data_IF_893936132200
#
_entry.id   IF_893936132200
#
_cell.length_a   1.000
_cell.length_b   1.000
_cell.length_c   1.000
_cell.angle_alpha   90.00
_cell.angle_beta   90.00
_cell.angle_gamma   90.00
#
_symmetry.space_group_name_H-M   'P 1'
#
loop_
_entity.id
_entity.type
_entity.pdbx_description
1 polymer ?
#
# COMPACT_ATOMS: atom_id res chain seq x y z
N UNK A 1 -7.63 -6.26 -11.51
CA UNK A 1 -5.73 -6.18 -11.45
C UNK A 1 -5.82 -8.07 -11.70
N UNK A 2 -4.68 -8.03 -12.85
CA UNK A 2 -4.32 -9.40 -13.17
C UNK A 2 -3.65 -9.91 -11.95
N UNK A 3 -3.65 -11.12 -11.77
CA UNK A 3 -2.78 -11.63 -10.47
C UNK A 3 -1.87 -12.49 -11.35
N UNK A 4 -0.42 -12.14 -10.52
CA UNK A 4 0.68 -13.01 -11.30
C UNK A 4 0.60 -14.74 -10.74
N UNK A 5 1.00 -15.59 -11.80
CA UNK A 5 0.73 -17.04 -11.55
C UNK A 5 2.04 -17.47 -10.76
N UNK A 6 2.63 -16.57 -10.35
CA UNK A 6 4.03 -16.62 -9.37
C UNK A 6 3.96 -15.64 -8.60
N UNK A 7 4.06 -15.98 -6.92
CA UNK A 7 4.71 -15.04 -6.25
C UNK A 7 6.08 -15.33 -6.00
N UNK A 8 6.73 -13.74 -6.32
CA UNK A 8 8.16 -13.96 -5.57
C UNK A 8 8.62 -12.92 -4.53
N UNK A 9 8.94 -13.34 -3.86
CA UNK A 9 9.41 -11.82 -2.59
C UNK A 9 11.08 -11.21 -3.23
N UNK A 10 11.38 -10.35 -2.79
CA UNK A 10 12.59 -9.40 -2.75
C UNK A 10 12.71 -8.81 -1.17
N UNK A 11 13.81 -8.74 -1.42
CA UNK A 11 14.65 -8.03 -0.03
C UNK A 11 14.76 -6.85 -0.29
N UNK A 12 14.15 -5.72 0.48
CA UNK A 12 14.40 -4.47 0.18
C UNK A 12 15.43 -3.95 1.33
N UNK A 13 16.75 -3.82 0.67
CA UNK A 13 17.96 -3.47 2.06
C UNK A 13 17.81 -1.80 2.76
N UNK A 14 17.82 -1.79 3.74
CA UNK A 14 18.16 -0.66 4.25
C UNK A 14 18.26 -0.90 5.68
N UNK A 15 19.12 -0.20 6.60
CA UNK A 15 19.36 -0.26 8.24
C UNK A 15 19.14 1.22 8.82
N UNK A 16 17.48 0.23 10.01
CA UNK A 16 17.05 1.02 10.68
C UNK A 16 16.88 0.62 11.96
N UNK A 17 16.54 1.02 12.67
CA UNK A 17 16.88 0.58 14.27
C UNK A 17 15.52 -0.76 14.36
N UNK A 18 13.96 -0.13 13.26
CA UNK A 18 13.15 -1.11 13.54
C UNK A 18 12.65 -2.26 12.40
N UNK A 19 13.95 -2.15 12.39
CA UNK A 19 14.39 -3.10 11.08
C UNK A 19 15.67 -4.29 11.32
N UNK A 20 15.61 -4.83 12.40
CA UNK A 20 16.47 -5.94 12.76
C UNK A 20 17.76 -6.97 11.80
N UNK A 21 16.53 -7.44 10.92
CA UNK A 21 17.00 -7.98 9.65
C UNK A 21 17.71 -7.55 8.64
N UNK A 22 18.03 -5.93 9.16
CA UNK A 22 18.29 -4.97 7.84
C UNK A 22 18.21 -5.24 6.22
N UNK A 23 16.65 -6.13 6.54
CA UNK A 23 15.62 -5.87 4.84
C UNK A 23 14.89 -6.28 5.21
N UNK A 24 13.86 -5.59 4.77
CA UNK A 24 12.23 -5.73 4.57
C UNK A 24 11.61 -7.13 3.44
N UNK A 25 11.01 -7.77 3.57
CA UNK A 25 10.42 -8.70 2.68
C UNK A 25 9.68 -8.31 1.98
N UNK A 26 9.64 -8.12 0.58
CA UNK A 26 8.16 -7.28 -0.29
C UNK A 26 8.11 -7.60 -1.49
N UNK A 27 7.80 -7.50 -2.24
CA UNK A 27 7.98 -7.54 -3.89
C UNK A 27 8.34 -6.58 -4.98
N UNK A 28 9.28 -6.46 -5.63
CA UNK A 28 10.01 -5.35 -6.71
C UNK A 28 9.88 -6.11 -8.06
N UNK A 29 10.38 -7.18 -8.52
CA UNK A 29 10.59 -7.41 -9.57
C UNK A 29 9.03 -8.21 -10.08
N UNK A 30 8.48 -8.79 -9.41
CA UNK A 30 7.08 -9.24 -9.40
C UNK A 30 6.06 -9.03 -8.51
N UNK A 31 5.21 -8.22 -9.03
CA UNK A 31 4.26 -7.78 -8.07
C UNK A 31 3.29 -8.78 -7.89
N UNK A 32 2.39 -8.60 -6.64
CA UNK A 32 1.68 -9.67 -6.43
C UNK A 32 0.37 -9.62 -7.56
N UNK A 33 -0.09 -8.72 -8.11
CA UNK A 33 -0.74 -8.15 -9.03
C UNK A 33 -0.79 -6.51 -9.69
N UNK A 34 -1.11 -6.75 -10.84
CA UNK A 34 -1.06 -5.37 -11.65
C UNK A 34 -2.24 -5.01 -12.15
N UNK A 35 -2.31 -3.80 -12.97
CA UNK A 35 -3.42 -3.41 -13.73
C UNK A 35 -5.01 -3.18 -13.70
N UNK A 36 -5.08 -2.63 -12.27
CA UNK A 36 -6.71 -2.37 -11.38
C UNK A 36 -7.26 -1.50 -11.99
N UNK A 37 -8.64 -1.31 -11.16
CA UNK A 37 -9.09 -0.08 -10.86
C UNK A 37 -9.93 -0.27 -9.61
N UNK A 38 -10.34 1.40 -8.69
CA UNK A 38 -11.33 1.09 -7.83
C UNK A 38 -12.36 2.06 -8.84
N UNK A 39 -13.62 1.83 -8.34
CA UNK A 39 -14.64 3.03 -8.94
C UNK A 39 -15.03 3.43 -8.08
N UNK A 40 -15.30 4.90 -7.49
CA UNK A 40 -15.37 5.98 -6.53
C UNK A 40 -16.68 6.69 -7.50
N UNK A 41 -17.24 7.03 -6.26
CA UNK A 41 -18.80 7.72 -6.23
C UNK A 41 -18.39 9.11 -6.31
N UNK A 42 -18.89 10.00 -7.09
CA UNK A 42 -17.96 11.76 -6.76
C UNK A 42 -18.85 12.31 -7.58
N UNK A 43 -19.85 13.54 -6.57
CA UNK A 43 -20.64 14.47 -7.61
C UNK A 43 -21.50 13.81 -8.32
N UNK A 44 -21.97 13.03 -8.00
CA UNK A 44 -22.86 11.78 -8.29
C UNK A 44 -22.55 11.09 -9.69
N UNK A 45 -21.38 10.75 -10.08
CA UNK A 45 -21.02 10.05 -11.26
C UNK A 45 -19.85 9.24 -11.02
N UNK A 46 -19.73 8.08 -11.61
CA UNK A 46 -18.88 7.19 -11.29
C UNK A 46 -17.41 7.35 -12.26
N UNK A 47 -16.48 7.64 -11.23
CA UNK A 47 -14.94 8.01 -11.72
C UNK A 47 -13.96 6.21 -11.27
N UNK A 48 -13.23 6.32 -12.14
CA UNK A 48 -12.30 4.70 -12.17
C UNK A 48 -11.07 5.32 -11.73
N UNK A 49 -10.41 4.98 -10.84
CA UNK A 49 -9.31 5.34 -10.03
C UNK A 49 -8.25 4.13 -10.58
N UNK A 50 -6.98 4.19 -11.69
CA UNK A 50 -6.51 3.03 -12.46
C UNK A 50 -5.35 3.02 -11.17
N UNK A 51 -5.35 1.32 -10.62
CA UNK A 51 -4.61 0.73 -9.80
C UNK A 51 -3.18 0.26 -10.70
N UNK A 52 -2.01 1.00 -10.39
CA UNK A 52 -1.28 0.33 -10.94
C UNK A 52 -0.47 -0.88 -10.57
N UNK A 53 0.04 -1.10 -9.48
CA UNK A 53 0.10 -2.49 -8.65
C UNK A 53 -0.15 -2.88 -7.46
N UNK A 54 -0.19 -4.38 -7.23
CA UNK A 54 -0.12 -4.36 -5.29
C UNK A 54 0.60 -5.13 -5.08
N UNK A 55 1.30 -5.85 -4.07
CA UNK A 55 2.42 -5.78 -3.31
C UNK A 55 2.48 -6.65 -2.33
N UNK A 56 2.83 -7.94 -1.77
CA UNK A 56 2.53 -8.22 -0.34
C UNK A 56 3.91 -7.88 0.51
N UNK A 57 3.68 -7.42 1.54
CA UNK A 57 5.29 -7.13 2.25
C UNK A 57 5.19 -7.40 4.17
N UNK A 58 5.83 -7.31 4.69
CA UNK A 58 6.08 -7.52 5.78
C UNK A 58 5.93 -5.83 6.63
N UNK A 59 5.29 -5.45 7.86
CA UNK A 59 5.82 -4.32 8.54
C UNK A 59 6.90 -4.31 9.66
N UNK A 60 7.43 -3.52 9.84
CA UNK A 60 8.33 -2.83 10.84
C UNK A 60 8.37 -2.90 11.96
N UNK A 61 9.05 -3.23 13.02
CA UNK A 61 8.62 -2.56 14.00
C UNK A 61 8.68 -1.18 14.85
N UNK A 62 7.51 -0.63 15.93
CA UNK A 62 7.54 0.82 16.29
C UNK A 62 8.57 1.17 16.96
N UNK A 63 9.13 2.40 16.27
CA UNK A 63 10.38 3.19 16.82
C UNK A 63 9.37 4.64 17.67
N UNK A 64 9.31 4.56 18.98
CA UNK A 64 9.19 5.26 19.89
C UNK A 64 10.09 6.03 20.44
N UNK A 65 10.65 7.69 20.09
CA UNK A 65 12.27 8.45 20.26
C UNK A 65 11.30 9.37 21.39
N UNK A 66 12.44 9.39 22.58
CA UNK A 66 11.86 10.32 24.24
C UNK A 66 13.35 10.26 24.15
N UNK A 67 13.50 11.55 25.20
CA UNK A 67 14.71 11.86 25.83
C UNK A 67 15.28 11.10 26.60
N UNK A 68 15.23 9.73 26.89
CA UNK A 68 15.57 8.79 27.49
C UNK A 68 16.13 7.89 26.34
N UNK A 69 16.00 7.90 25.19
CA UNK A 69 16.05 7.44 23.90
C UNK A 69 15.37 6.51 22.81
N UNK A 70 15.99 5.51 22.23
CA UNK A 70 14.80 4.88 21.42
C UNK A 70 14.04 3.89 22.30
N UNK A 71 12.77 3.92 22.26
CA UNK A 71 12.24 2.53 22.61
C UNK A 71 11.07 1.65 21.13
N UNK A 72 12.03 0.39 21.25
CA UNK A 72 11.41 -0.02 20.19
C UNK A 72 10.33 -1.15 20.62
N UNK A 73 9.42 -1.67 20.14
CA UNK A 73 8.37 -2.61 20.21
C UNK A 73 8.17 -3.63 18.73
N UNK A 74 8.57 -4.36 18.78
CA UNK A 74 8.46 -5.68 17.60
C UNK A 74 7.36 -6.51 17.83
N UNK A 75 6.07 -6.16 18.16
CA UNK A 75 4.98 -6.67 18.53
C UNK A 75 4.27 -6.50 17.58
N UNK A 76 4.92 -5.83 16.09
CA UNK A 76 3.75 -5.41 15.03
C UNK A 76 5.08 -6.02 13.73
N UNK A 77 6.55 -6.10 13.76
CA UNK A 77 7.12 -6.95 12.74
C UNK A 77 6.69 -8.19 12.22
N UNK A 78 7.26 -8.07 10.68
CA UNK A 78 6.65 -8.87 10.07
C UNK A 78 4.88 -9.19 9.72
N UNK A 79 3.80 -8.43 10.88
CA UNK A 79 2.63 -8.47 10.44
C UNK A 79 2.48 -8.32 8.44
N UNK A 80 1.47 -9.05 8.13
CA UNK A 80 1.26 -9.19 6.70
C UNK A 80 0.99 -7.94 6.30
N UNK A 81 0.91 -7.01 5.31
CA UNK A 81 1.06 -5.46 4.78
C UNK A 81 0.78 -5.95 3.16
N UNK A 82 -0.38 -5.05 2.74
CA UNK A 82 -0.54 -4.86 1.25
C UNK A 82 -0.41 -3.05 0.82
N UNK A 83 0.81 -3.02 -0.05
CA UNK A 83 1.06 -1.83 -0.40
C UNK A 83 0.49 -1.88 -2.04
N UNK A 84 -0.11 -0.97 -1.98
CA UNK A 84 -1.34 -0.62 -3.15
C UNK A 84 -0.82 0.57 -3.80
N UNK A 85 -0.66 0.79 -5.47
CA UNK A 85 -0.35 2.09 -5.98
C UNK A 85 -1.33 2.60 -7.12
N UNK A 86 -1.33 3.89 -6.91
CA UNK A 86 -2.19 4.07 -7.71
C UNK A 86 -1.67 4.82 -8.68
N UNK A 87 -2.57 4.92 -10.19
CA UNK A 87 -1.78 5.45 -11.26
C UNK A 87 -2.01 6.62 -11.15
N UNK A 88 -1.28 8.22 -11.75
CA UNK A 88 -0.80 9.46 -10.99
C UNK A 88 -2.59 10.35 -11.60
N UNK A 89 -3.62 9.85 -11.47
CA UNK A 89 -4.56 10.57 -12.05
C UNK A 89 -5.61 11.40 -11.25
N UNK A 90 -4.97 11.50 -10.19
CA UNK A 90 -5.87 12.97 -9.41
C UNK A 90 -5.44 13.90 -9.72
N UNK A 91 -6.43 14.86 -9.86
CA UNK A 91 -6.40 16.26 -10.18
C UNK A 91 -7.01 17.49 -9.18
N UNK A 92 -7.59 16.83 -7.85
CA UNK A 92 -8.59 17.25 -6.71
C UNK A 92 -7.88 16.19 -5.80
N UNK A 93 -8.23 17.53 -4.61
CA UNK A 93 -8.09 17.14 -3.67
C UNK A 93 -8.80 15.94 -2.59
N UNK A 94 -10.17 16.12 -3.40
CA UNK A 94 -11.43 16.16 -2.82
C UNK A 94 -11.51 14.17 -3.93
N UNK A 95 -11.17 14.42 -4.85
CA UNK A 95 -11.23 13.07 -5.46
C UNK A 95 -10.00 12.09 -4.79
N UNK A 96 -9.12 12.50 -4.29
CA UNK A 96 -7.95 11.66 -3.21
C UNK A 96 -8.96 11.28 -1.91
N UNK A 97 -9.72 11.74 -1.49
CA UNK A 97 -10.57 11.55 -0.23
C UNK A 97 -11.35 10.45 -0.33
N UNK A 98 -12.17 10.76 -1.53
CA UNK A 98 -13.31 9.61 -2.22
C UNK A 98 -12.16 8.61 -2.12
N UNK A 99 -11.56 8.70 -2.83
CA UNK A 99 -10.93 7.24 -3.10
C UNK A 99 -10.21 6.24 -1.70
N UNK A 100 -9.75 7.26 -0.73
CA UNK A 100 -9.39 6.83 0.33
C UNK A 100 -10.55 6.46 1.25
N UNK A 101 -11.16 6.68 1.49
CA UNK A 101 -12.58 6.13 1.85
C UNK A 101 -12.88 5.62 1.46
N UNK A 102 -13.57 5.16 -0.34
CA UNK A 102 -13.72 3.88 -1.39
C UNK A 102 -12.85 2.97 -0.76
N UNK A 103 -11.60 2.86 -0.75
CA UNK A 103 -10.85 2.13 -0.29
C UNK A 103 -11.09 1.20 0.85
N UNK A 104 -10.85 2.55 2.10
CA UNK A 104 -11.43 1.63 3.47
C UNK A 104 -12.48 0.70 3.34
N UNK A 105 -13.50 1.16 3.20
CA UNK A 105 -14.76 0.51 3.02
C UNK A 105 -14.92 -0.77 2.07
N UNK A 106 -13.94 -0.59 1.23
CA UNK A 106 -13.77 -1.86 0.63
C UNK A 106 -13.13 -2.86 1.41
N UNK A 107 -12.13 -2.73 2.15
CA UNK A 107 -11.11 -3.63 2.59
C UNK A 107 -11.77 -4.28 3.82
N UNK A 108 -12.64 -3.11 4.18
CA UNK A 108 -13.53 -3.86 5.64
C UNK A 108 -14.94 -4.68 5.15
N UNK A 109 -15.24 -3.99 3.90
CA UNK A 109 -16.37 -5.21 3.37
C UNK A 109 -15.89 -6.67 2.79
N UNK A 110 -14.74 -6.52 2.94
CA UNK A 110 -14.19 -8.08 2.09
C UNK A 110 -13.58 -8.51 3.56
N UNK A 111 -13.52 -8.03 4.76
CA UNK A 111 -13.19 -8.92 6.00
C UNK A 111 -11.35 -8.60 6.27
N UNK A 112 -10.52 -7.82 5.53
CA UNK A 112 -9.32 -8.05 5.44
C UNK A 112 -8.81 -7.28 6.62
N UNK A 113 -9.39 -5.79 6.53
CA UNK A 113 -8.60 -4.81 7.61
C UNK A 113 -9.46 -3.72 7.75
N UNK A 114 -9.63 -3.93 8.86
CA UNK A 114 -10.45 -2.53 9.69
C UNK A 114 -10.10 -0.66 9.10
N UNK A 115 -9.13 -0.84 8.45
CA UNK A 115 -8.67 -0.13 7.50
C UNK A 115 -8.24 1.02 8.34
N UNK A 116 -8.23 1.28 9.38
CA UNK A 116 -8.26 2.37 10.81
C UNK A 116 -6.89 2.97 10.62
N UNK A 117 -7.15 4.40 10.19
CA UNK A 117 -6.28 5.26 10.05
C UNK A 117 -4.85 5.52 11.32
N UNK A 118 -5.95 5.77 12.33
CA UNK A 118 -5.30 6.10 13.51
C UNK A 118 -5.21 5.03 14.12
N UNK A 119 -5.21 3.86 14.23
CA UNK A 119 -4.63 2.54 14.27
C UNK A 119 -3.13 1.83 13.47
N UNK A 120 -3.00 2.70 12.63
CA UNK A 120 -1.73 2.31 11.71
C UNK A 120 -2.50 1.61 10.64
N UNK A 121 -3.45 0.78 11.03
CA UNK A 121 -4.07 -0.33 9.60
C UNK A 121 -4.31 0.39 8.17
N UNK A 122 -4.42 1.91 7.80
CA UNK A 122 -3.92 1.86 6.69
C UNK A 122 -2.83 3.24 6.56
N UNK A 123 -1.81 2.91 5.77
CA UNK A 123 -1.35 4.41 5.68
C UNK A 123 -1.15 4.96 4.17
N UNK A 124 -1.14 6.47 4.54
CA UNK A 124 -1.20 6.34 2.93
C UNK A 124 -0.25 7.87 2.83
N UNK A 125 0.96 7.62 1.90
CA UNK A 125 2.21 8.80 1.11
C UNK A 125 1.37 9.11 0.03
N UNK A 126 1.71 10.55 0.15
CA UNK A 126 1.19 11.05 -0.88
C UNK A 126 2.05 11.52 -1.89
N UNK A 127 2.28 11.49 -3.17
CA UNK A 127 3.11 11.90 -4.14
C UNK A 127 2.09 12.75 -5.06
N UNK A 128 3.28 13.81 -5.41
CA UNK A 128 2.14 15.29 -5.79
C UNK A 128 3.26 15.91 -6.98
N UNK A 129 2.74 16.23 -8.24
CA UNK A 129 3.52 17.42 -9.14
C UNK A 129 2.12 18.84 -9.00
N UNK A 130 2.56 19.77 -9.45
CA UNK A 130 1.41 21.12 -9.69
C UNK A 130 1.75 21.47 -10.69
N UNK A 131 0.66 21.67 -11.37
CA UNK A 131 0.67 21.79 -13.05
C UNK A 131 1.09 23.82 -12.63
N UNK A 132 1.30 24.87 -13.09
CA UNK A 132 1.65 25.95 -12.47
C UNK A 132 1.50 26.74 -13.97
N UNK A 133 0.65 27.23 -14.42
CA UNK A 133 0.68 27.73 -15.30
C UNK A 133 0.75 26.56 -16.65
N UNK A 134 0.95 27.29 -18.20
CA UNK A 134 0.52 26.58 -19.28
C UNK A 134 1.93 25.45 -19.54
N UNK A 135 3.22 26.13 -19.09
CA UNK A 135 4.59 25.10 -19.37
C UNK A 135 4.93 25.08 -18.54
N UNK A 136 4.44 25.27 -17.06
CA UNK A 136 5.70 24.46 -16.14
C UNK A 136 4.76 23.21 -15.36
N UNK A 137 5.49 22.49 -14.78
CA UNK A 137 5.35 21.15 -13.27
C UNK A 137 6.00 21.70 -12.35
N UNK A 138 5.84 21.58 -11.33
CA UNK A 138 6.54 21.39 -10.01
C UNK A 138 7.18 19.99 -10.13
N UNK A 139 8.42 19.88 -9.68
CA UNK A 139 9.75 18.28 -9.12
C UNK A 139 7.93 17.83 -8.59
N UNK A 140 8.60 16.61 -8.27
CA UNK A 140 7.67 15.58 -7.47
C UNK A 140 7.85 15.24 -6.57
N UNK A 141 6.88 16.23 -5.45
CA UNK A 141 7.26 16.10 -4.05
C UNK A 141 6.42 14.53 -3.26
N UNK A 142 6.99 14.29 -2.03
CA UNK A 142 5.94 13.02 -1.24
C UNK A 142 6.05 13.62 0.01
N UNK A 143 4.75 13.46 0.24
CA UNK A 143 4.08 13.67 1.70
C UNK A 143 4.02 12.50 2.26
N UNK A 144 4.33 12.78 3.46
CA UNK A 144 4.99 11.26 4.35
C UNK A 144 3.97 11.50 5.71
N UNK A 145 3.69 9.79 6.46
CA UNK A 145 3.68 10.32 8.17
C UNK A 145 2.01 10.74 8.66
N UNK A 146 0.82 10.60 7.63
CA UNK A 146 -0.50 11.07 7.23
C UNK A 146 -1.55 10.04 7.83
N UNK A 147 -1.40 10.56 9.36
CA UNK A 147 -2.34 9.87 10.21
C UNK A 147 -3.68 10.13 9.97
N UNK A 148 -4.42 11.03 9.34
CA UNK A 148 -5.98 10.53 9.12
C UNK A 148 -6.14 11.75 7.62
N UNK A 149 -7.39 11.24 7.27
CA UNK A 149 -8.07 12.12 5.45
C UNK A 149 -7.75 13.94 5.95
N UNK A 150 -8.25 14.33 7.46
CA UNK A 150 -8.18 15.40 7.69
C UNK A 150 -6.68 15.95 7.21
N UNK A 151 -5.94 15.12 7.71
CA UNK A 151 -3.70 15.77 7.43
C UNK A 151 -3.31 15.92 6.30
N UNK A 152 -3.81 14.65 5.24
CA UNK A 152 -4.08 14.55 3.95
C UNK A 152 -4.92 15.13 2.90
N UNK A 153 -5.80 16.14 3.83
CA UNK A 153 -6.31 17.04 2.90
C UNK A 153 -5.60 18.60 3.25
N UNK A 154 -5.26 18.64 4.50
CA UNK A 154 -4.79 19.90 4.95
C UNK A 154 -3.34 19.96 3.98
N UNK A 155 -2.65 19.11 4.68
CA UNK A 155 -1.31 18.94 4.17
C UNK A 155 -1.22 19.34 2.20
N UNK A 156 -1.72 18.79 1.40
CA UNK A 156 -2.14 18.86 0.32
C UNK A 156 -2.39 20.21 0.23
N UNK A 157 -3.57 21.13 0.78
CA UNK A 157 -4.40 22.21 0.39
C UNK A 157 -2.50 23.09 0.96
N UNK A 158 -1.87 23.19 2.14
CA UNK A 158 -1.11 23.76 2.20
C UNK A 158 0.16 23.91 1.06
N UNK A 159 0.61 22.73 1.02
CA UNK A 159 1.40 22.44 -0.44
C UNK A 159 0.76 22.75 -1.75
N UNK A 160 -0.62 23.23 -2.14
CA UNK A 160 -0.80 23.73 -3.41
C UNK A 160 -0.76 25.33 -3.04
N UNK A 161 -1.02 25.98 -2.08
CA UNK A 161 -0.99 27.72 -1.66
C UNK A 161 -0.15 27.97 -1.92
N UNK A 162 1.03 27.14 -1.25
CA UNK A 162 2.58 27.34 -0.56
C UNK A 162 3.06 27.32 -2.09
N UNK A 163 3.06 26.37 -2.79
CA UNK A 163 3.94 26.37 -4.71
C UNK A 163 3.55 27.72 -5.46
N UNK A 164 1.34 28.10 -5.39
CA UNK A 164 1.18 28.76 -6.29
C UNK A 164 2.07 30.35 -5.61
N UNK A 165 2.05 30.63 -3.95
CA UNK A 165 2.88 31.70 -3.94
C UNK A 165 3.94 31.82 -4.00
N UNK A 166 4.46 30.87 -4.20
CA UNK A 166 6.29 30.93 -4.66
C UNK A 166 6.27 31.07 -6.38
N UNK A 167 5.23 30.72 -6.45
CA UNK A 167 5.31 30.91 -7.90
C UNK A 167 4.82 32.32 -8.76
N UNK A 168 3.94 32.86 -8.07
CA UNK A 168 3.36 33.98 -7.80
C UNK A 168 4.13 34.91 -7.74
N UNK A 169 5.40 34.84 -7.12
CA UNK A 169 6.60 35.97 -6.59
C UNK A 169 7.63 35.59 -7.81
N UNK A 170 7.65 34.69 -8.87
CA UNK A 170 8.67 34.23 -9.77
C UNK A 170 9.65 33.21 -9.48
N UNK A 171 9.35 32.96 -8.04
CA UNK A 171 10.50 32.17 -7.18
C UNK A 171 10.03 30.60 -7.68
N UNK A 172 11.47 30.00 -8.06
CA UNK A 172 11.17 29.03 -8.73
C UNK A 172 11.02 27.28 -7.34
N UNK A 173 10.06 26.58 -7.43
CA UNK A 173 10.08 25.30 -6.44
C UNK A 173 11.24 25.18 -5.90
N UNK A 174 11.18 24.44 -4.78
CA UNK A 174 12.04 23.58 -4.43
C UNK A 174 12.38 22.24 -5.56
N UNK A 175 13.70 21.60 -5.32
CA UNK A 175 13.85 20.14 -5.89
C UNK A 175 12.86 19.42 -5.74
N UNK A 176 12.88 18.63 -6.03
CA UNK A 176 12.18 17.14 -5.13
C UNK A 176 12.40 16.84 -3.91
N UNK A 177 11.52 16.93 -3.28
CA UNK A 177 11.70 16.83 -1.77
C UNK A 177 10.79 16.05 -1.11
N UNK A 178 10.54 14.48 -0.13
CA UNK A 178 10.26 14.33 1.21
C UNK A 178 9.75 15.09 2.22
N UNK A 179 8.59 15.40 2.45
CA UNK A 179 7.77 16.05 3.05
C UNK A 179 6.97 15.27 4.73
N UNK A 180 7.21 15.80 6.01
CA UNK A 180 6.34 15.24 6.81
C UNK A 180 4.96 16.61 7.15
N UNK A 181 4.44 16.23 7.33
CA UNK A 181 2.83 17.11 8.05
C UNK A 181 3.30 16.95 9.44
N UNK A 182 3.61 18.41 10.23
CA UNK A 182 3.48 18.52 11.42
C UNK A 182 2.08 19.54 12.26
N UNK A 183 0.69 18.47 12.37
CA UNK A 183 -0.03 18.43 12.60
C UNK A 183 -0.59 19.96 13.58
N UNK A 184 0.69 20.24 14.76
CA UNK A 184 0.30 21.19 15.58
C UNK A 184 0.10 22.17 14.76
N UNK A 185 1.26 22.81 13.85
CA UNK A 185 1.53 23.74 13.14
C UNK A 185 0.62 24.11 11.99
N UNK A 186 -0.01 22.86 11.03
CA UNK A 186 -0.90 22.58 10.26
C UNK A 186 0.26 23.23 8.77
N UNK A 187 1.30 22.70 8.78
CA UNK A 187 2.43 22.46 8.00
C UNK A 187 3.70 21.47 7.57
N UNK A 188 3.89 21.41 6.29
CA UNK A 188 4.46 20.63 5.71
C UNK A 188 6.22 21.30 6.48
N UNK A 189 7.00 19.74 7.03
CA UNK A 189 8.58 20.09 7.20
C UNK A 189 9.16 18.92 6.13
N UNK A 190 9.89 19.68 5.52
CA UNK A 190 10.85 19.16 4.77
C UNK A 190 12.18 18.30 5.70
N UNK A 191 11.79 16.55 4.90
CA UNK A 191 12.93 15.46 5.63
C UNK A 191 13.95 15.88 4.66
N UNK A 192 15.25 15.40 5.31
CA UNK A 192 16.83 15.05 4.48
C UNK A 192 16.37 13.69 4.22
N UNK A 193 16.97 13.49 2.71
CA UNK A 193 17.66 12.63 2.43
C UNK A 193 16.92 11.14 1.74
N UNK A 194 16.96 11.18 0.20
CA UNK A 194 16.05 9.63 -0.48
C UNK A 194 17.53 9.08 -0.34
N UNK A 195 17.10 7.78 0.85
CA UNK A 195 18.03 6.80 0.54
C UNK A 195 17.66 5.77 -0.19
N UNK A 196 18.26 5.47 -0.93
CA UNK A 196 18.50 4.45 -2.53
C UNK A 196 18.75 3.13 -1.75
N UNK A 197 17.45 2.29 -2.35
CA UNK A 197 17.48 0.64 -0.93
C UNK A 197 17.92 -0.09 -2.51
N UNK A 198 18.18 -0.94 -2.02
CA UNK A 198 19.02 -2.19 -2.95
C UNK A 198 18.11 -3.44 -2.56
N UNK A 199 17.84 -4.16 -3.69
CA UNK A 199 16.79 -5.23 -4.01
C UNK A 199 17.75 -6.27 -4.37
N UNK A 200 17.72 -7.44 -3.56
CA UNK A 200 18.08 -9.05 -3.81
C UNK A 200 16.58 -9.92 -4.08
N UNK A 201 16.61 -11.18 -4.79
CA UNK A 201 15.40 -12.05 -4.47
C UNK A 201 15.68 -13.17 -3.17
N UNK A 202 14.57 -12.78 -2.42
CA UNK A 202 14.22 -13.51 -1.29
C UNK A 202 14.56 -15.11 -2.10
N UNK A 203 15.96 -15.62 -1.41
CA UNK A 203 15.94 -17.05 -1.75
C UNK A 203 15.84 -17.92 -0.49
N UNK A 204 14.94 -17.78 0.69
CA UNK A 204 14.37 -18.60 1.75
C UNK A 204 13.18 -18.68 1.41
N UNK A 205 12.21 -17.98 1.10
CA UNK A 205 11.11 -18.04 0.56
C UNK A 205 11.20 -18.71 -1.41
N UNK A 206 10.25 -19.97 -1.64
CA UNK A 206 10.39 -20.59 -2.94
C UNK A 206 9.38 -19.70 -3.89
N UNK A 207 9.43 -19.83 -4.88
CA UNK A 207 8.47 -19.22 -5.61
C UNK A 207 7.29 -19.65 -5.55
N UNK A 208 5.67 -19.45 -5.10
CA UNK A 208 4.66 -19.55 -4.76
C UNK A 208 3.87 -20.10 -6.18
N UNK A 209 3.38 -20.94 -6.38
CA UNK A 209 2.88 -21.09 -8.07
C UNK A 209 1.27 -21.49 -7.77
N UNK A 210 0.67 -20.31 -8.35
CA UNK A 210 -1.22 -20.39 -7.90
C UNK A 210 -1.68 -20.50 -9.19
N UNK A 211 -2.41 -22.16 -8.79
CA UNK A 211 -2.95 -22.64 -10.02
C UNK A 211 -4.56 -21.81 -10.29
N UNK A 212 -4.75 -21.91 -11.10
CA UNK A 212 -5.75 -21.10 -11.40
C UNK A 212 -6.98 -21.87 -11.31
N UNK A 213 -7.48 -22.67 -10.49
CA UNK A 213 -8.25 -23.39 -9.76
C UNK A 213 -8.62 -23.11 -8.24
N UNK A 214 -7.34 -22.27 -7.95
CA UNK A 214 -7.42 -21.76 -6.74
C UNK A 214 -7.82 -20.24 -6.35
N UNK A 215 -7.57 -19.39 -7.75
CA UNK A 215 -7.93 -18.52 -8.21
C UNK A 215 -9.30 -18.30 -8.67
N UNK A 216 -9.48 -19.31 -9.22
CA UNK A 216 -11.25 -19.65 -9.73
C UNK A 216 -12.08 -19.79 -8.41
N UNK A 217 -11.66 -20.62 -7.63
CA UNK A 217 -12.55 -21.25 -5.75
C UNK A 217 -12.37 -19.87 -5.33
N UNK A 218 -11.54 -19.00 -5.10
CA UNK A 218 -11.48 -17.40 -4.37
C UNK A 218 -12.62 -16.15 -4.94
N UNK A 219 -12.51 -16.45 -6.25
CA UNK A 219 -13.46 -15.86 -7.28
C UNK A 219 -14.53 -16.03 -6.98
N UNK A 220 -15.09 -17.36 -6.48
CA UNK A 220 -16.43 -17.63 -6.34
C UNK A 220 -17.00 -17.64 -4.86
N UNK A 221 -15.78 -17.64 -4.12
CA UNK A 221 -16.30 -17.46 -2.59
C UNK A 221 -16.42 -15.66 -2.65
N UNK A 222 -15.90 -14.97 -3.15
CA UNK A 222 -16.30 -13.54 -2.91
C UNK A 222 -17.40 -13.10 -2.37
N UNK A 223 -17.50 -12.39 -1.36
CA UNK A 223 -19.00 -11.92 -0.75
C UNK A 223 -19.90 -11.02 -1.90
N UNK A 224 -20.76 -11.22 -2.87
CA UNK A 224 -21.43 -10.18 -3.20
C UNK A 224 -21.78 -9.28 -3.21
N UNK A 225 -21.50 -8.22 -3.88
CA UNK A 225 -21.30 -6.78 -3.41
C UNK A 225 -22.46 -5.97 -4.62
N UNK A 226 -23.87 -6.33 -4.49
CA UNK A 226 -24.81 -5.04 -5.15
C UNK A 226 -24.31 -3.50 -5.65
N UNK A 227 -23.80 -3.03 -4.73
CA UNK A 227 -22.86 -1.78 -4.64
C UNK A 227 -21.84 -1.86 -5.77
N UNK A 228 -20.50 -2.92 -5.60
CA UNK A 228 -19.54 -2.95 -6.21
C UNK A 228 -19.83 -3.46 -7.82
N UNK A 229 -20.74 -4.69 -7.50
CA UNK A 229 -21.15 -5.44 -8.91
C UNK A 229 -21.44 -4.55 -9.74
N UNK A 230 -22.14 -3.42 -9.37
CA UNK A 230 -22.47 -2.52 -10.42
C UNK A 230 -22.13 -1.91 -11.42
N UNK A 231 -20.33 -1.95 -11.02
CA UNK A 231 -19.77 -1.06 -11.68
C UNK A 231 -19.38 -2.19 -12.70
N UNK A 232 -19.67 -3.28 -13.38
CA UNK A 232 -19.22 -3.86 -14.34
C UNK A 232 -19.21 -3.03 -15.57
N UNK A 233 -18.13 -2.39 -15.85
CA UNK A 233 -17.57 -1.57 -16.79
C UNK A 233 -16.93 -2.32 -17.59
N UNK A 234 -17.29 -2.32 -18.76
CA UNK A 234 -17.24 -3.41 -20.07
C UNK A 234 -16.13 -2.79 -21.13
N UNK A 235 -16.10 -1.90 -20.78
CA UNK A 235 -14.81 -1.10 -21.97
C UNK A 235 -14.26 -0.15 -20.85
N UNK A 236 -12.46 -0.17 -21.27
CA UNK A 236 -12.01 1.07 -20.45
C UNK A 236 -10.79 1.61 -21.96
N UNK A 237 -11.55 2.73 -22.52
CA UNK A 237 -10.31 2.99 -23.39
C UNK A 237 -9.86 2.19 -24.40
N UNK A 238 -10.66 1.21 -25.17
CA UNK A 238 -10.90 0.19 -26.18
C UNK A 238 -10.45 -0.55 -26.27
N UNK A 239 -10.59 -0.94 -24.70
CA UNK A 239 -10.13 -2.75 -24.17
C UNK A 239 -11.52 -2.85 -23.57
N UNK A 240 -11.65 -3.94 -23.68
CA UNK A 240 -12.74 -5.15 -23.40
C UNK A 240 -12.41 -5.42 -22.11
N UNK A 241 -13.17 -5.33 -21.06
CA UNK A 241 -13.20 -5.65 -19.73
C UNK A 241 -13.80 -7.37 -19.32
N UNK A 242 -13.64 -7.94 -20.50
CA UNK A 242 -14.78 -9.03 -20.46
C UNK A 242 -13.88 -10.65 -19.97
N UNK A 243 -12.90 -10.45 -20.95
CA UNK A 243 -12.52 -11.85 -20.61
C UNK A 243 -11.25 -12.43 -19.42
N UNK A 244 -10.17 -11.21 -19.67
CA UNK A 244 -8.87 -11.73 -19.07
C UNK A 244 -7.99 -11.34 -18.37
N UNK A 245 -9.15 -11.05 -17.03
CA UNK A 245 -8.78 -10.47 -15.38
C UNK A 245 -8.84 -9.10 -15.32
N UNK A 246 -9.70 -8.17 -15.29
CA UNK A 246 -9.83 -7.13 -14.46
C UNK A 246 -11.08 -7.55 -13.46
N UNK A 247 -10.05 -7.77 -12.33
CA UNK A 247 -10.61 -8.00 -11.04
C UNK A 247 -10.84 -6.44 -10.37
N UNK A 248 -11.51 -6.58 -10.34
CA UNK A 248 -12.00 -5.24 -9.00
C UNK A 248 -11.49 -5.46 -7.16
N UNK A 249 -10.52 -4.71 -6.75
CA UNK A 249 -10.06 -5.07 -5.87
C UNK A 249 -11.19 -5.44 -4.72
N UNK A 250 -12.09 -5.24 -4.41
CA UNK A 250 -13.33 -6.45 -3.64
C UNK A 250 -12.94 -7.65 -3.98
N UNK A 251 -11.97 -7.93 -4.82
CA UNK A 251 -11.84 -9.67 -5.84
C UNK A 251 -10.77 -10.19 -5.14
N UNK A 252 -9.54 -9.53 -4.58
CA UNK A 252 -8.76 -10.06 -4.59
C UNK A 252 -7.92 -10.68 -3.21
N UNK A 253 -7.58 -9.95 -1.86
CA UNK A 253 -7.39 -10.09 -0.98
C UNK A 253 -7.83 -10.86 0.02
N UNK A 254 -8.75 -11.77 -0.10
CA UNK A 254 -8.88 -13.02 0.33
C UNK A 254 -7.94 -13.94 0.01
N UNK A 255 -7.14 -13.84 -1.31
CA UNK A 255 -6.34 -14.92 -1.77
C UNK A 255 -5.02 -14.62 -0.75
N UNK A 256 -4.71 -13.50 -0.34
CA UNK A 256 -3.33 -13.37 0.78
C UNK A 256 -3.61 -13.79 1.95
N UNK A 257 -5.07 -13.80 1.92
CA UNK A 257 -5.21 -14.43 3.67
C UNK A 257 -5.71 -15.43 3.87
N UNK A 258 -6.10 -16.36 2.79
CA UNK A 258 -6.46 -18.28 3.19
C UNK A 258 -5.73 -18.51 2.17
N UNK A 259 -4.07 -18.31 2.26
CA UNK A 259 -3.02 -19.09 1.93
C UNK A 259 -2.78 -19.63 3.64
N UNK A 260 -2.94 -18.99 4.43
CA UNK A 260 -2.79 -19.41 5.59
C UNK A 260 -3.68 -19.84 6.45
N UNK A 261 -4.95 -20.20 6.35
CA UNK A 261 -5.97 -20.48 6.94
C UNK A 261 -6.70 -21.73 6.58
N UNK A 262 -5.06 -22.86 6.30
CA UNK A 262 -5.49 -24.39 6.44
C UNK A 262 -4.92 -24.63 7.64
N UNK A 263 -5.94 -25.21 8.39
CA UNK A 263 -6.12 -26.21 9.75
C UNK A 263 -5.70 -27.28 9.79
N UNK A 264 -5.20 -27.66 8.87
CA UNK A 264 -4.34 -29.32 8.61
C UNK A 264 -2.74 -28.69 8.24
N UNK A 265 -2.63 -27.83 7.99
CA UNK A 265 -0.97 -26.79 7.95
C UNK A 265 -0.47 -26.90 8.92
N UNK A 266 -1.46 -26.62 10.53
CA UNK A 266 -0.85 -26.00 11.78
C UNK A 266 -0.97 -27.20 12.67
N UNK A 267 -1.38 -28.49 12.40
CA UNK A 267 -1.11 -29.80 12.53
C UNK A 267 0.36 -30.26 12.33
N UNK A 268 0.25 -30.43 10.87
CA UNK A 268 1.98 -30.70 10.01
C UNK A 268 3.19 -29.88 10.89
N UNK A 269 2.49 -28.20 10.75
CA UNK A 269 3.96 -27.64 11.69
C UNK A 269 4.01 -27.93 13.11
N UNK A 270 3.31 -28.36 13.47
CA UNK A 270 3.59 -28.57 14.93
C UNK A 270 3.88 -29.64 15.21
N UNK A 271 3.79 -30.90 14.54
CA UNK A 271 4.15 -32.38 14.17
C UNK A 271 5.78 -32.44 14.03
N UNK A 272 6.00 -31.33 13.28
CA UNK A 272 7.63 -31.08 12.72
C UNK A 272 8.06 -30.44 13.83
N UNK A 273 7.67 -29.55 14.97
CA UNK A 273 8.14 -28.89 15.59
C UNK A 273 8.63 -29.57 16.91
N UNK A 274 7.65 -31.01 16.92
CA UNK A 274 8.17 -31.65 18.30
C UNK A 274 9.48 -32.30 18.07
N UNK A 275 10.19 -32.21 16.53
CA UNK A 275 11.41 -32.79 16.42
C UNK A 275 12.53 -31.98 16.48
N UNK A 276 12.01 -30.40 17.26
CA UNK A 276 12.98 -29.39 17.10
C UNK A 276 13.25 -29.32 18.90
N UNK A 277 12.48 -29.21 19.79
CA UNK A 277 12.59 -29.56 21.21
C UNK A 277 13.47 -29.50 21.46
N UNK A 278 14.45 -31.17 21.09
CA UNK A 278 15.51 -31.97 21.81
C UNK A 278 16.65 -31.14 21.63
N UNK A 279 16.72 -29.91 20.45
CA UNK A 279 18.17 -29.19 20.13
C UNK A 279 18.24 -28.14 21.09
N UNK A 280 17.15 -27.21 21.40
CA UNK A 280 17.17 -26.55 22.62
C UNK A 280 17.44 -26.23 24.14
N UNK A 281 17.19 -27.51 24.41
CA UNK A 281 17.40 -27.56 25.86
C UNK A 281 19.25 -28.34 25.83
N UNK A 282 20.02 -28.27 24.96
CA UNK A 282 21.42 -28.44 25.12
C UNK A 282 21.78 -27.32 25.25
N UNK A 283 21.46 -26.28 24.52
CA UNK A 283 22.42 -24.86 24.59
C UNK A 283 21.61 -23.22 24.92
N UNK A 284 20.88 -23.78 26.04
CA UNK A 284 20.21 -22.71 26.92
C UNK A 284 20.48 -23.38 28.07
#
# INVERSE_FOLDING_TARGET
MKVSKTILFDRKIYNYFDLPKGYQITQQELPFATAGYLPISEENEIKIVPIKILQLEEDTAKSTYSQEGIKLDFNRAGNPLIELVTEPVFQRVETVLVFIKQLQNLLRYLGISQARMEQGQLRVDLNFSLQLGDNYSTPRYEIKNLNSLSNIEKALKYEIDKHQLLFSQGQNPPISQTLGFDENKQITITHREKTSYYYLPEVNIPPIKLKSSEIQKIKKNLPKNDKYDKYQIKDWGGKTIGEEGYIDLSRFVLVATTSTSNPQLSENLQDKLKHVEPFLDKYF
#
